data_IF_574974285198
#
_entry.id   IF_574974285198
#
_cell.length_a   1.000
_cell.length_b   1.000
_cell.length_c   1.000
_cell.angle_alpha   90.00
_cell.angle_beta   90.00
_cell.angle_gamma   90.00
#
_symmetry.space_group_name_H-M   'P 1'
#
loop_
_entity.id
_entity.type
_entity.pdbx_description
1 polymer ?
#
# COMPACT_ATOMS: atom_id res chain seq x y z
N UNK A 1 3.67 -39.60 -4.08
CA UNK A 1 3.13 -38.37 -3.57
C UNK A 1 3.79 -37.77 -2.17
N UNK A 2 5.36 -37.40 -2.55
CA UNK A 2 5.63 -37.19 -1.13
C UNK A 2 4.75 -36.04 -0.21
N UNK A 3 4.76 -36.34 0.76
CA UNK A 3 4.22 -35.30 1.98
C UNK A 3 5.11 -33.92 1.99
N UNK A 4 4.94 -33.03 1.40
CA UNK A 4 5.64 -31.64 2.03
C UNK A 4 5.97 -31.47 3.49
N UNK A 5 7.36 -31.31 4.08
CA UNK A 5 6.79 -31.14 4.94
C UNK A 5 6.38 -30.53 5.94
N UNK A 6 5.77 -30.73 7.26
CA UNK A 6 4.64 -29.68 8.10
C UNK A 6 5.16 -28.07 7.98
N UNK A 7 3.91 -27.48 8.58
CA UNK A 7 4.36 -26.00 8.49
C UNK A 7 5.78 -25.79 9.46
N UNK A 8 6.99 -24.60 8.90
CA UNK A 8 8.30 -24.61 9.42
C UNK A 8 8.23 -23.69 11.08
N UNK A 9 6.96 -23.07 11.16
CA UNK A 9 6.99 -22.66 13.13
C UNK A 9 4.76 -22.95 12.66
N UNK A 10 5.19 -22.64 14.08
CA UNK A 10 3.32 -22.58 14.61
C UNK A 10 3.14 -21.53 15.79
N UNK A 11 2.16 -21.11 15.89
CA UNK A 11 2.41 -20.10 17.41
C UNK A 11 0.98 -21.47 18.29
N UNK A 12 1.29 -20.30 19.10
CA UNK A 12 0.24 -21.26 20.16
C UNK A 12 -1.27 -22.10 19.91
N UNK A 13 -1.94 -21.36 18.58
CA UNK A 13 -3.11 -21.93 18.07
C UNK A 13 -2.54 -22.72 17.14
N UNK A 14 -1.24 -23.40 16.94
CA UNK A 14 -0.92 -24.54 15.52
C UNK A 14 -0.89 -23.92 14.83
N UNK A 15 -0.89 -22.79 14.37
CA UNK A 15 -1.17 -21.91 12.89
C UNK A 15 0.19 -20.97 12.49
N UNK A 16 0.64 -21.20 11.09
CA UNK A 16 1.13 -20.76 10.32
C UNK A 16 0.42 -18.80 9.91
N UNK A 17 1.02 -17.42 11.07
CA UNK A 17 0.38 -16.54 10.47
C UNK A 17 0.73 -15.41 8.88
N UNK A 18 0.08 -15.20 8.29
CA UNK A 18 1.02 -14.24 7.62
C UNK A 18 0.27 -12.57 7.39
N UNK A 19 0.71 -11.83 7.59
CA UNK A 19 0.27 -10.44 7.63
C UNK A 19 0.58 -9.22 6.35
N UNK A 20 -0.17 -8.86 5.23
CA UNK A 20 0.19 -8.34 4.54
C UNK A 20 -0.47 -7.02 4.71
N UNK A 21 0.77 -6.12 4.81
CA UNK A 21 0.11 -4.43 5.07
C UNK A 21 -0.05 -3.93 3.16
N UNK A 22 -0.71 -3.08 2.81
CA UNK A 22 -0.70 -2.91 1.88
C UNK A 22 -1.91 -1.36 1.27
N UNK A 23 -1.83 -1.11 0.55
CA UNK A 23 -2.66 0.40 0.17
C UNK A 23 -3.88 -0.11 -0.78
N UNK A 24 -5.12 0.06 -0.69
CA UNK A 24 -6.24 0.01 -1.30
C UNK A 24 -5.53 0.11 -2.95
N UNK A 25 -6.38 -1.15 -3.91
CA UNK A 25 -5.86 -0.87 -5.17
C UNK A 25 -4.78 -1.78 -5.61
N UNK A 26 -3.57 -1.76 -4.86
CA UNK A 26 -2.03 -2.66 -4.79
C UNK A 26 -2.52 -4.35 -4.72
N UNK A 27 -4.06 -5.05 -4.31
CA UNK A 27 -4.28 -6.28 -4.52
C UNK A 27 -3.96 -6.99 -3.69
N UNK A 28 -3.62 -6.93 -2.57
CA UNK A 28 -3.58 -7.47 -1.31
C UNK A 28 -4.34 -8.76 -1.21
N UNK A 29 -5.52 -8.19 -0.94
CA UNK A 29 -6.69 -9.18 -0.64
C UNK A 29 -6.85 -10.32 -1.87
N UNK A 30 -6.57 -10.07 -3.12
CA UNK A 30 -6.27 -11.45 -4.08
C UNK A 30 -5.25 -11.69 -4.00
N UNK A 31 -4.30 -11.39 -3.63
CA UNK A 31 -2.96 -12.16 -3.43
C UNK A 31 -2.92 -12.94 -2.33
N UNK A 32 -3.66 -12.05 -1.08
CA UNK A 32 -3.61 -13.25 0.14
C UNK A 32 -4.92 -14.50 -0.01
N UNK A 33 -5.99 -14.46 -0.95
CA UNK A 33 -6.95 -15.63 -1.38
C UNK A 33 -5.99 -16.27 -2.14
N UNK A 34 -5.11 -16.02 -3.39
CA UNK A 34 -4.41 -16.80 -3.75
C UNK A 34 -3.21 -17.64 -3.23
N UNK A 35 -2.73 -17.08 -1.97
CA UNK A 35 -1.56 -17.79 -1.36
C UNK A 35 -2.54 -18.68 -0.14
N UNK A 36 -3.71 -18.04 -0.06
CA UNK A 36 -4.33 -19.12 1.03
C UNK A 36 -4.58 -20.42 0.06
N UNK A 37 -5.17 -20.27 -0.87
CA UNK A 37 -5.27 -21.61 -2.10
C UNK A 37 -4.31 -22.01 -2.59
N UNK A 38 -3.43 -21.76 -2.74
CA UNK A 38 -2.05 -22.11 -3.38
C UNK A 38 -1.68 -23.36 -1.78
N UNK A 39 -1.53 -22.52 -0.88
CA UNK A 39 -1.15 -24.05 0.65
C UNK A 39 -1.86 -25.21 1.04
N UNK A 40 -2.99 -24.91 0.18
CA UNK A 40 -3.94 -26.13 0.32
C UNK A 40 -3.58 -27.06 -0.38
N UNK A 41 -3.63 -26.35 -1.91
CA UNK A 41 -2.83 -27.55 -3.17
C UNK A 41 -1.97 -27.63 -3.02
N UNK A 42 -0.86 -26.66 -2.23
CA UNK A 42 0.99 -27.55 -2.21
C UNK A 42 0.95 -28.78 -1.39
N UNK A 43 0.18 -28.09 0.16
CA UNK A 43 1.23 -28.35 1.10
C UNK A 43 -0.51 -29.74 1.76
N UNK A 44 -1.53 -29.46 1.38
CA UNK A 44 -2.49 -29.88 2.00
C UNK A 44 -3.13 -29.57 3.36
N UNK A 45 -2.86 -28.40 3.58
CA UNK A 45 -3.12 -27.43 4.66
C UNK A 45 -4.18 -26.91 4.98
N UNK A 46 -5.08 -26.42 6.15
CA UNK A 46 -6.13 -25.74 6.19
C UNK A 46 -6.27 -24.55 5.68
N UNK A 47 -6.38 -23.57 5.06
CA UNK A 47 -6.40 -22.19 5.76
C UNK A 47 -7.47 -21.43 5.47
N UNK A 48 -7.28 -20.00 5.96
CA UNK A 48 -8.63 -19.16 6.56
C UNK A 48 -7.61 -17.47 5.88
N UNK A 49 -8.57 -16.82 5.32
CA UNK A 49 -8.19 -16.20 4.42
C UNK A 49 -9.38 -14.66 4.87
N UNK A 50 -8.31 -13.30 5.49
CA UNK A 50 -9.55 -12.46 5.06
C UNK A 50 -8.62 -11.16 5.15
N UNK A 51 -9.45 -9.94 4.88
CA UNK A 51 -8.59 -8.77 5.03
C UNK A 51 -9.76 -7.44 5.72
N UNK A 52 -9.23 -6.27 6.53
CA UNK A 52 -9.42 -5.28 6.82
C UNK A 52 -9.46 -4.40 6.23
N UNK A 53 -10.07 -3.57 5.93
CA UNK A 53 -9.62 -2.26 5.03
C UNK A 53 -11.21 -0.99 5.58
N UNK A 54 -10.47 -0.05 5.87
CA UNK A 54 -11.40 1.31 5.61
C UNK A 54 -12.50 1.60 5.13
N UNK A 55 -13.36 2.18 4.96
CA UNK A 55 -14.48 3.06 4.08
C UNK A 55 -14.09 2.78 2.59
N UNK A 56 -12.96 3.64 2.49
CA UNK A 56 -12.38 3.44 1.22
C UNK A 56 -11.57 2.15 0.41
N UNK A 57 -12.29 2.11 -0.63
CA UNK A 57 -11.10 0.69 -1.07
C UNK A 57 -9.82 0.71 -2.05
N UNK A 58 -9.80 2.27 -2.24
CA UNK A 58 -8.62 2.83 -3.05
C UNK A 58 -7.85 3.78 -2.59
N UNK A 59 -6.66 3.53 -2.21
CA UNK A 59 -6.00 4.62 -1.21
C UNK A 59 -5.33 4.90 0.03
N UNK A 60 -6.38 3.68 0.51
CA UNK A 60 -6.40 3.82 2.10
C UNK A 60 -5.67 3.15 2.64
N UNK A 61 -4.76 2.49 3.60
CA UNK A 61 -4.21 1.13 4.27
C UNK A 61 -5.36 0.47 4.04
N UNK A 62 -4.63 -1.36 3.59
CA UNK A 62 -5.45 -2.65 3.52
C UNK A 62 -4.27 -3.37 4.10
N UNK A 63 -5.02 -4.45 5.07
CA UNK A 63 -4.55 -5.69 5.36
C UNK A 63 -4.72 -6.47 5.06
N UNK A 64 -3.96 -7.44 4.42
CA UNK A 64 -4.44 -8.94 4.07
C UNK A 64 -4.37 -9.84 5.51
N UNK A 65 -4.98 -10.94 5.79
CA UNK A 65 -4.42 -12.03 6.71
C UNK A 65 -4.55 -13.35 5.99
N UNK A 66 -3.55 -14.23 6.33
CA UNK A 66 -3.97 -15.64 5.94
C UNK A 66 -3.10 -16.52 7.18
N UNK A 67 -3.95 -17.69 7.37
CA UNK A 67 -3.46 -18.44 8.51
C UNK A 67 -3.77 -19.89 7.98
N UNK A 68 -2.25 -20.54 8.37
CA UNK A 68 -1.92 -21.80 7.86
C UNK A 68 -2.25 -22.46 8.64
N UNK A 69 -3.00 -24.26 9.08
CA UNK A 69 -3.16 -25.15 9.89
C UNK A 69 -2.82 -26.36 9.41
N UNK A 70 -2.16 -27.19 10.48
CA UNK A 70 -2.61 -28.94 9.61
C UNK A 70 -3.92 -29.23 9.37
N UNK A 71 -3.67 -30.21 8.12
CA UNK A 71 -5.03 -30.32 7.31
C UNK A 71 -6.49 -30.92 8.67
N UNK A 72 -6.09 -31.74 9.80
CA UNK A 72 -6.72 -32.10 10.90
C UNK A 72 -7.27 -30.73 12.00
N UNK A 73 -6.78 -29.98 11.70
CA UNK A 73 -7.29 -28.67 12.80
C UNK A 73 -7.97 -27.83 11.93
N UNK A 74 -8.67 -27.54 12.34
CA UNK A 74 -10.09 -26.35 12.01
C UNK A 74 -9.68 -25.27 12.08
N UNK A 75 -9.64 -24.08 11.58
CA UNK A 75 -9.50 -22.40 11.85
C UNK A 75 -10.80 -21.81 12.39
N UNK A 76 -10.60 -21.64 13.87
CA UNK A 76 -12.04 -21.21 14.09
C UNK A 76 -11.64 -19.59 14.47
N UNK A 77 -10.41 -18.67 14.17
CA UNK A 77 -9.76 -17.81 14.71
C UNK A 77 -10.01 -16.66 13.25
N UNK A 78 -10.71 -15.60 13.79
CA UNK A 78 -11.22 -14.41 12.29
C UNK A 78 -10.50 -13.40 12.59
N UNK A 79 -9.88 -13.25 14.21
CA UNK A 79 -9.28 -12.12 14.58
C UNK A 79 -8.12 -11.51 13.83
N UNK A 80 -7.89 -10.60 13.04
CA UNK A 80 -6.41 -9.85 12.99
C UNK A 80 -4.98 -10.61 13.58
N UNK A 81 -4.20 -10.60 12.76
CA UNK A 81 -2.75 -11.24 12.85
C UNK A 81 -1.86 -10.35 13.40
N UNK A 82 -1.69 -10.09 14.29
CA UNK A 82 -0.85 -9.43 15.30
C UNK A 82 0.36 -10.10 15.44
N UNK A 83 1.05 -11.10 15.70
CA UNK A 83 2.34 -11.84 15.83
C UNK A 83 2.54 -12.43 14.61
N UNK A 84 2.87 -11.98 13.08
CA UNK A 84 2.84 -12.98 12.34
C UNK A 84 3.97 -13.35 11.88
N UNK A 85 4.12 -14.75 11.31
CA UNK A 85 5.49 -15.53 10.79
C UNK A 85 5.96 -14.80 9.80
N UNK A 86 5.16 -14.12 8.81
CA UNK A 86 5.65 -13.11 7.54
C UNK A 86 4.88 -11.92 7.74
N UNK A 87 5.56 -10.81 7.54
CA UNK A 87 4.95 -9.82 7.09
C UNK A 87 5.60 -9.23 5.55
N UNK A 88 4.21 -8.56 5.22
CA UNK A 88 4.78 -8.33 3.44
C UNK A 88 4.04 -7.06 3.48
N UNK A 89 5.20 -6.69 3.31
CA UNK A 89 4.36 -4.51 3.00
C UNK A 89 5.02 -4.60 1.79
N UNK A 90 4.01 -4.34 0.95
CA UNK A 90 3.79 -3.87 -0.30
C UNK A 90 3.78 -2.91 -1.03
N UNK A 91 4.17 -1.49 -0.26
CA UNK A 91 4.93 -0.36 -0.86
C UNK A 91 5.93 0.08 0.33
N UNK A 92 6.52 0.53 0.34
CA UNK A 92 7.76 1.24 1.55
C UNK A 92 7.16 2.08 2.32
N UNK A 93 6.62 3.45 1.98
CA UNK A 93 5.96 4.64 2.02
C UNK A 93 5.21 4.19 3.65
N UNK A 94 4.55 2.64 3.62
CA UNK A 94 3.81 2.02 4.95
C UNK A 94 4.86 2.21 5.98
N UNK A 95 6.11 1.90 5.76
CA UNK A 95 7.36 1.76 7.22
C UNK A 95 7.64 2.92 7.73
N UNK A 96 6.70 4.34 7.21
CA UNK A 96 6.86 5.57 8.18
C UNK A 96 5.75 5.12 8.99
N UNK A 97 4.69 4.39 9.63
CA UNK A 97 3.82 4.26 10.39
C UNK A 97 4.12 3.23 11.26
N UNK A 98 4.96 3.66 12.61
CA UNK A 98 5.29 2.23 13.41
C UNK A 98 4.13 1.11 13.45
N UNK A 99 3.11 1.06 13.22
CA UNK A 99 2.30 0.31 13.66
C UNK A 99 2.36 -0.65 12.06
N UNK A 100 2.77 -0.64 10.80
CA UNK A 100 3.11 -1.38 10.40
C UNK A 100 4.01 -2.69 10.44
N UNK A 101 4.91 -2.26 11.31
CA UNK A 101 6.10 -3.35 12.26
C UNK A 101 5.67 -3.96 13.56
N UNK A 102 4.48 -3.67 14.04
CA UNK A 102 3.72 -3.73 15.11
C UNK A 102 3.47 -5.26 15.55
N UNK A 103 3.84 -5.84 16.52
CA UNK A 103 3.69 -7.50 16.53
C UNK A 103 4.71 -8.30 15.90
N UNK A 104 5.65 -7.70 15.23
CA UNK A 104 6.87 -8.57 14.82
C UNK A 104 7.66 -8.98 15.60
N UNK A 105 8.04 -10.01 16.36
CA UNK A 105 9.27 -11.04 16.86
C UNK A 105 10.33 -11.33 15.80
N UNK A 106 11.66 -11.59 16.91
CA UNK A 106 13.20 -12.03 16.35
C UNK A 106 12.55 -13.51 14.92
N UNK A 107 11.52 -14.15 14.80
CA UNK A 107 11.30 -15.25 14.31
C UNK A 107 10.75 -14.65 12.92
N UNK A 108 9.57 -12.95 13.21
CA UNK A 108 9.08 -12.47 11.93
C UNK A 108 10.42 -12.70 10.81
N UNK A 109 9.60 -13.16 9.57
CA UNK A 109 10.69 -12.61 8.04
C UNK A 109 9.48 -11.56 7.70
N UNK A 110 10.42 -10.48 7.20
CA UNK A 110 9.92 -9.12 6.77
C UNK A 110 10.24 -9.20 5.05
N UNK A 111 9.25 -9.10 4.37
CA UNK A 111 9.53 -8.80 3.14
C UNK A 111 9.00 -7.21 2.48
N UNK A 112 9.28 -6.66 1.91
CA UNK A 112 9.39 -5.20 1.34
C UNK A 112 9.41 -5.31 -0.20
N UNK A 113 8.06 -4.67 -0.92
CA UNK A 113 8.04 -4.24 -1.92
C UNK A 113 9.06 -2.66 -1.88
N UNK A 114 10.37 -2.72 -2.32
CA UNK A 114 11.03 -1.72 -2.58
C UNK A 114 12.10 -1.41 -3.74
N UNK A 115 12.22 -0.11 -4.37
CA UNK A 115 12.83 0.50 -5.12
C UNK A 115 14.40 0.54 -4.52
N UNK A 116 14.43 0.52 -3.29
CA UNK A 116 15.87 1.31 -2.47
C UNK A 116 17.04 -0.15 -2.29
N UNK A 117 16.24 -1.39 -2.29
CA UNK A 117 16.62 -2.73 -1.96
C UNK A 117 17.60 -2.86 -0.50
N UNK A 118 18.71 -2.61 -0.33
CA UNK A 118 19.27 -2.93 0.83
C UNK A 118 19.04 -1.54 1.54
N UNK A 119 19.39 -0.40 0.89
CA UNK A 119 19.24 1.53 1.25
C UNK A 119 17.78 1.45 2.20
N UNK A 120 16.76 0.63 1.68
CA UNK A 120 15.41 0.61 2.39
C UNK A 120 15.55 0.92 4.15
N UNK A 121 16.65 -0.12 4.45
CA UNK A 121 17.39 -0.58 5.85
C UNK A 121 17.47 0.54 7.04
N UNK A 122 17.91 1.78 5.58
CA UNK A 122 18.43 3.09 6.43
C UNK A 122 17.81 4.29 6.64
N UNK A 123 16.72 4.10 5.65
CA UNK A 123 15.91 5.11 5.20
C UNK A 123 14.75 5.24 5.78
N UNK A 124 14.11 5.74 6.57
CA UNK A 124 12.38 6.16 7.04
C UNK A 124 11.78 7.32 7.68
N UNK A 125 11.19 8.28 7.08
CA UNK A 125 10.51 9.45 8.24
C UNK A 125 11.16 10.28 7.95
N UNK A 126 10.76 11.50 6.98
CA UNK A 126 11.19 12.94 7.61
C UNK A 126 12.42 13.49 7.87
N UNK A 127 13.56 12.81 7.24
CA UNK A 127 14.63 13.43 7.05
C UNK A 127 15.89 12.91 8.17
N UNK A 128 15.03 12.22 9.21
CA UNK A 128 15.46 11.22 9.86
C UNK A 128 15.86 10.08 9.84
N UNK A 129 17.53 9.46 9.97
CA UNK A 129 17.09 7.97 9.29
C UNK A 129 17.23 7.16 10.86
N UNK A 130 16.29 6.64 10.78
CA UNK A 130 15.34 5.37 11.62
C UNK A 130 16.10 4.16 10.82
N UNK A 131 16.63 3.53 11.85
CA UNK A 131 17.07 2.04 11.71
C UNK A 131 15.80 1.69 11.67
N UNK A 132 15.46 0.94 10.67
CA UNK A 132 14.46 -0.26 10.63
C UNK A 132 14.20 -1.39 11.07
N UNK A 133 15.46 -1.71 11.35
CA UNK A 133 15.58 -2.78 11.87
C UNK A 133 15.96 -2.01 13.89
N UNK A 134 15.88 -1.09 14.24
CA UNK A 134 15.74 -1.33 15.84
C UNK A 134 14.36 -1.89 16.40
N UNK A 135 13.85 -3.05 15.69
CA UNK A 135 13.06 -4.18 16.53
C UNK A 135 12.32 -4.26 15.57
N UNK A 136 12.90 -5.47 14.78
CA UNK A 136 12.44 -7.00 15.38
C UNK A 136 12.00 -7.95 14.61
N UNK A 137 12.30 -7.50 12.91
CA UNK A 137 12.37 -8.38 11.93
C UNK A 137 13.44 -9.43 12.03
N UNK A 138 13.63 -10.66 12.30
CA UNK A 138 14.46 -11.74 12.50
C UNK A 138 15.49 -11.71 11.00
N UNK A 139 14.73 -11.76 9.87
CA UNK A 139 15.11 -11.52 8.53
C UNK A 139 14.48 -10.64 7.80
N UNK A 140 14.73 -9.96 6.78
CA UNK A 140 14.97 -8.76 6.28
C UNK A 140 15.04 -9.10 4.69
N UNK A 141 13.84 -9.38 3.53
CA UNK A 141 13.91 -9.50 2.19
C UNK A 141 12.86 -8.40 1.44
N UNK A 142 13.90 -8.24 0.55
CA UNK A 142 13.15 -6.97 -0.58
C UNK A 142 13.17 -7.43 -1.94
N UNK A 143 11.94 -7.03 -2.80
CA UNK A 143 11.79 -6.92 -3.97
C UNK A 143 11.77 -5.67 -4.36
N UNK A 144 12.04 -5.65 -5.79
CA UNK A 144 10.95 -4.41 -6.53
C UNK A 144 10.09 -4.62 -7.46
N UNK A 145 8.78 -5.33 -6.78
CA UNK A 145 7.56 -6.02 -7.34
C UNK A 145 6.70 -4.86 -8.81
N UNK A 146 7.56 -3.29 -8.72
CA UNK A 146 6.76 -1.88 -9.37
C UNK A 146 7.44 -2.48 -10.76
N UNK A 147 8.80 -2.63 -10.54
CA UNK A 147 9.89 -2.90 -11.95
C UNK A 147 9.30 -4.09 -12.37
N UNK A 148 8.91 -5.35 -11.75
CA UNK A 148 8.81 -6.66 -12.53
C UNK A 148 7.47 -6.04 -13.07
N UNK A 149 6.48 -5.80 -12.53
CA UNK A 149 5.52 -5.85 -12.85
C UNK A 149 5.34 -4.94 -14.43
N UNK A 150 6.00 -4.32 -14.13
CA UNK A 150 6.08 -3.20 -15.80
C UNK A 150 6.75 -4.21 -16.70
N UNK A 151 7.98 -4.79 -16.48
CA UNK A 151 8.61 -5.21 -17.45
C UNK A 151 7.61 -6.29 -18.05
N UNK A 152 7.34 -7.55 -16.93
CA UNK A 152 6.30 -8.27 -17.35
C UNK A 152 5.22 -7.93 -17.32
N UNK A 153 4.67 -6.62 -17.53
CA UNK A 153 3.03 -6.38 -18.16
C UNK A 153 1.93 -7.30 -17.07
N UNK A 154 2.77 -7.44 -15.81
CA UNK A 154 1.64 -7.97 -14.51
C UNK A 154 1.46 -6.94 -14.01
N UNK A 155 1.00 -7.44 -12.45
CA UNK A 155 0.81 -6.30 -10.86
C UNK A 155 1.59 -6.15 -9.81
N UNK A 156 1.81 -5.66 -9.30
CA UNK A 156 2.50 -6.16 -7.59
C UNK A 156 2.29 -7.06 -6.97
N UNK A 157 0.89 -6.94 -6.99
CA UNK A 157 0.46 -8.58 -6.51
C UNK A 157 0.79 -10.12 -6.87
N UNK A 158 1.04 -10.30 -8.03
CA UNK A 158 1.08 -11.68 -8.47
C UNK A 158 2.58 -11.53 -8.15
N UNK A 159 3.65 -10.49 -8.37
CA UNK A 159 5.07 -10.83 -8.18
C UNK A 159 5.13 -10.57 -6.48
N UNK A 160 4.69 -10.23 -5.48
CA UNK A 160 4.56 -10.58 -4.26
C UNK A 160 4.33 -11.95 -4.05
N UNK A 161 2.87 -12.54 -4.41
CA UNK A 161 2.89 -14.34 -4.24
C UNK A 161 4.03 -14.58 -4.70
N UNK A 162 4.57 -14.20 -5.49
CA UNK A 162 5.59 -15.42 -5.94
C UNK A 162 6.57 -15.18 -4.45
N UNK A 163 7.48 -13.81 -4.48
CA UNK A 163 7.92 -13.69 -3.25
C UNK A 163 7.85 -14.25 -1.92
N UNK A 164 6.58 -14.15 -1.57
CA UNK A 164 5.96 -14.78 -0.38
C UNK A 164 6.15 -16.08 -0.33
N UNK A 165 5.67 -16.82 -1.71
CA UNK A 165 6.27 -18.47 -1.79
C UNK A 165 7.53 -18.97 -1.35
N UNK A 166 8.43 -18.52 -2.24
CA UNK A 166 9.94 -18.52 -1.66
C UNK A 166 10.23 -18.24 -0.53
N UNK A 167 9.76 -17.44 0.35
CA UNK A 167 9.80 -17.06 1.83
C UNK A 167 9.29 -18.10 2.74
N UNK A 168 8.33 -18.22 2.64
CA UNK A 168 7.27 -19.49 3.25
C UNK A 168 7.93 -20.95 3.16
N UNK A 169 8.47 -21.31 1.85
CA UNK A 169 9.12 -22.59 1.66
C UNK A 169 8.32 -23.87 1.92
N UNK A 170 7.17 -23.87 2.43
CA UNK A 170 5.57 -24.56 2.07
C UNK A 170 5.03 -24.75 0.82
N UNK A 171 5.17 -23.59 0.02
CA UNK A 171 3.97 -23.37 -1.03
C UNK A 171 4.97 -23.21 -2.06
N UNK A 172 4.47 -24.52 -3.08
CA UNK A 172 5.31 -24.41 -4.63
C UNK A 172 4.88 -23.74 -5.67
N UNK A 173 5.89 -23.47 -6.23
CA UNK A 173 5.73 -22.24 -7.46
C UNK A 173 4.58 -22.63 -8.63
N UNK A 174 4.49 -23.89 -8.77
CA UNK A 174 3.56 -24.71 -9.85
C UNK A 174 2.10 -24.80 -9.29
N UNK A 175 2.46 -25.13 -7.95
CA UNK A 175 0.84 -24.66 -7.78
C UNK A 175 0.32 -22.96 -7.77
N UNK A 176 0.99 -22.38 -7.54
CA UNK A 176 0.63 -20.87 -7.65
C UNK A 176 0.33 -20.70 -9.33
N UNK A 177 1.11 -21.41 -10.00
CA UNK A 177 0.93 -20.87 -11.49
C UNK A 177 -0.39 -21.67 -11.67
N UNK A 178 -0.78 -22.86 -11.32
CA UNK A 178 -2.31 -23.64 -11.12
C UNK A 178 -3.69 -22.63 -10.97
N UNK A 179 -3.28 -22.00 -9.32
CA UNK A 179 -4.06 -21.16 -9.14
C UNK A 179 -4.06 -19.67 -9.76
N UNK A 180 -3.32 -19.15 -10.29
CA UNK A 180 -3.46 -18.22 -11.06
C UNK A 180 -4.19 -18.25 -12.20
N UNK A 181 -4.16 -19.62 -13.06
CA UNK A 181 -4.66 -20.19 -14.41
C UNK A 181 -6.01 -20.31 -13.80
N UNK A 182 -7.10 -20.72 -12.48
CA UNK A 182 -8.10 -20.57 -12.26
C UNK A 182 -8.39 -19.71 -11.63
N UNK A 183 -8.22 -18.58 -11.51
CA UNK A 183 -7.98 -17.54 -10.84
C UNK A 183 -8.40 -16.35 -11.90
N UNK A 184 -7.33 -15.71 -12.16
CA UNK A 184 -6.85 -14.81 -13.52
C UNK A 184 -6.62 -14.99 -14.32
N UNK A 185 -6.48 -16.02 -14.80
CA UNK A 185 -6.76 -16.57 -16.25
C UNK A 185 -7.89 -17.54 -17.04
N UNK A 186 -9.14 -17.52 -15.92
CA UNK A 186 -10.42 -17.51 -16.14
C UNK A 186 -11.13 -16.15 -16.43
N UNK A 187 -10.66 -15.06 -15.45
CA UNK A 187 -10.98 -13.55 -15.67
C UNK A 187 -10.44 -12.83 -17.18
N UNK A 188 -9.51 -13.06 -17.07
CA UNK A 188 -8.45 -12.20 -17.80
C UNK A 188 -7.13 -13.13 -18.58
N UNK A 189 -7.74 -13.90 -19.59
CA UNK A 189 -7.18 -14.99 -20.32
C UNK A 189 -5.98 -14.32 -21.19
N UNK A 190 -6.04 -12.72 -21.53
CA UNK A 190 -4.58 -12.37 -22.24
C UNK A 190 -3.84 -12.39 -20.96
N UNK A 191 -4.01 -11.76 -20.11
CA UNK A 191 -3.22 -11.45 -19.23
C UNK A 191 -2.37 -12.52 -18.48
N UNK A 192 -2.62 -14.00 -18.54
CA UNK A 192 -2.38 -14.97 -17.83
C UNK A 192 -0.80 -14.93 -18.14
N UNK A 193 0.22 -15.26 -19.14
CA UNK A 193 1.37 -15.18 -19.24
C UNK A 193 1.92 -14.33 -19.14
N UNK A 194 1.17 -12.99 -18.76
CA UNK A 194 2.02 -11.79 -17.95
C UNK A 194 2.26 -12.53 -16.57
N UNK A 195 1.69 -12.46 -15.70
CA UNK A 195 1.17 -13.16 -14.40
C UNK A 195 1.53 -14.12 -13.82
N UNK A 196 1.85 -15.13 -14.68
CA UNK A 196 2.67 -16.64 -14.36
C UNK A 196 4.44 -16.34 -14.59
N UNK A 197 4.44 -15.31 -15.35
CA UNK A 197 5.87 -14.60 -15.39
C UNK A 197 7.08 -13.76 -14.34
N UNK A 198 5.51 -12.99 -14.10
CA UNK A 198 5.37 -12.55 -12.33
C UNK A 198 5.85 -13.08 -11.43
N UNK A 199 4.85 -14.00 -11.23
CA UNK A 199 4.63 -14.72 -10.38
C UNK A 199 6.32 -15.69 -10.34
N UNK A 200 7.09 -15.78 -11.42
CA UNK A 200 7.80 -16.77 -11.57
C UNK A 200 9.17 -15.50 -11.13
N UNK A 201 9.26 -14.57 -11.59
CA UNK A 201 10.43 -13.34 -11.40
C UNK A 201 10.67 -12.84 -9.46
N UNK A 202 9.18 -12.82 -9.21
CA UNK A 202 8.81 -12.63 -7.58
C UNK A 202 9.42 -13.72 -7.21
N UNK A 203 9.26 -15.29 -7.67
CA UNK A 203 10.01 -16.07 -6.89
C UNK A 203 11.58 -16.09 -7.09
N UNK A 204 11.96 -15.62 -8.12
CA UNK A 204 13.30 -16.16 -8.21
C UNK A 204 14.17 -14.71 -8.09
N UNK A 205 13.66 -13.35 -7.81
CA UNK A 205 14.27 -12.58 -7.90
C UNK A 205 13.92 -12.05 -6.36
N UNK A 206 13.36 -12.07 -5.37
CA UNK A 206 13.67 -11.80 -4.00
C UNK A 206 14.74 -12.30 -3.53
N UNK A 207 15.36 -11.36 -2.66
CA UNK A 207 16.84 -11.21 -2.33
C UNK A 207 16.68 -10.77 -0.68
N UNK A 208 17.51 -11.36 -0.02
CA UNK A 208 17.82 -10.94 1.48
C UNK A 208 18.47 -9.65 1.60
N UNK A 209 17.92 -8.71 2.75
CA UNK A 209 18.43 -7.88 2.44
C UNK A 209 19.79 -7.76 3.89
N UNK A 210 19.03 -8.53 4.87
CA UNK A 210 19.73 -8.50 6.33
C UNK A 210 19.20 -10.20 6.32
N UNK A 211 20.07 -10.69 7.69
CA UNK A 211 20.05 -11.84 8.74
C UNK A 211 20.40 -11.01 9.83
N UNK A 212 18.96 -11.54 10.75
CA UNK A 212 19.35 -11.89 12.33
C UNK A 212 19.58 -9.98 12.68
N UNK A 213 18.79 -9.42 13.12
CA UNK A 213 19.06 -8.33 13.63
C UNK A 213 18.81 -7.78 14.71
N UNK A 214 19.26 -7.15 15.31
CA UNK A 214 18.80 -7.41 16.63
C UNK A 214 17.61 -7.05 16.96
N UNK A 215 17.28 -7.55 17.91
CA UNK A 215 15.31 -7.25 17.99
C UNK A 215 15.50 -6.18 19.53
N UNK A 216 14.62 -5.43 19.50
CA UNK A 216 14.05 -4.47 20.31
C UNK A 216 12.95 -4.61 20.53
N UNK A 217 11.92 -5.01 21.59
CA UNK A 217 11.26 -5.53 22.13
C UNK A 217 10.05 -3.99 21.88
N UNK A 218 8.79 -4.41 20.58
CA UNK A 218 8.40 -3.65 20.39
C UNK A 218 7.21 -3.62 21.56
N UNK A 219 6.90 -2.66 22.01
CA UNK A 219 5.77 -2.51 23.25
C UNK A 219 4.48 -3.59 22.78
N UNK A 220 3.80 -3.94 23.38
CA UNK A 220 3.04 -5.20 22.82
C UNK A 220 1.63 -4.49 22.97
N UNK A 221 0.92 -4.42 21.47
CA UNK A 221 -0.25 -4.18 20.77
C UNK A 221 -1.50 -4.51 21.89
N UNK A 222 -1.49 -3.28 22.73
CA UNK A 222 -3.16 -3.49 23.44
C UNK A 222 -3.78 -2.01 24.37
N UNK A 223 -4.74 -2.52 25.01
CA UNK A 223 -5.33 -0.65 25.14
C UNK A 223 -4.42 -0.01 25.91
N UNK A 224 -3.69 -0.68 26.71
CA UNK A 224 -2.72 0.86 27.44
C UNK A 224 -1.49 1.11 26.09
N UNK A 225 -1.36 0.56 24.97
CA UNK A 225 -0.37 0.68 23.78
C UNK A 225 -1.37 1.06 22.93
N UNK A 226 -2.31 1.32 22.61
CA UNK A 226 -2.91 1.38 21.21
C UNK A 226 -3.13 3.32 21.52
N UNK A 227 -3.01 3.68 20.12
CA UNK A 227 -3.07 5.07 19.70
C UNK A 227 -4.49 6.10 19.91
N UNK A 228 -4.68 6.87 20.78
CA UNK A 228 -5.55 7.44 21.00
C UNK A 228 -6.85 7.26 19.76
N UNK A 229 -7.96 7.25 19.74
CA UNK A 229 -8.88 6.50 18.75
C UNK A 229 -8.69 5.32 18.80
N UNK A 230 -8.01 4.63 18.68
CA UNK A 230 -7.79 2.68 18.75
C UNK A 230 -6.89 3.03 17.44
N UNK A 231 -7.56 1.46 16.37
CA UNK A 231 -6.94 1.35 15.41
C UNK A 231 -6.49 2.38 14.64
N UNK A 232 -6.58 4.14 14.44
CA UNK A 232 -5.98 5.11 13.53
C UNK A 232 -5.09 5.70 14.41
N UNK A 233 -3.66 5.28 13.84
CA UNK A 233 -2.68 6.40 15.14
C UNK A 233 -3.36 8.02 14.37
N UNK A 234 -3.02 8.15 13.18
CA UNK A 234 -3.07 9.59 12.85
C UNK A 234 -4.91 9.43 11.74
N UNK A 235 -5.12 11.01 12.23
CA UNK A 235 -6.30 11.45 11.94
C UNK A 235 -5.90 11.70 10.07
N UNK A 236 -5.82 10.50 9.59
CA UNK A 236 -6.02 11.47 8.05
C UNK A 236 -6.88 11.34 7.34
N UNK A 237 -7.31 12.68 6.63
CA UNK A 237 -7.79 12.70 5.77
C UNK A 237 -6.76 12.66 4.33
N UNK A 238 -7.39 12.23 3.63
CA UNK A 238 -6.99 12.48 1.51
C UNK A 238 -6.28 14.43 1.50
N UNK A 239 -6.27 14.93 2.76
CA UNK A 239 -5.54 16.57 2.51
C UNK A 239 -3.93 16.41 3.36
N UNK A 240 -4.03 15.25 3.95
CA UNK A 240 -2.52 15.07 4.90
C UNK A 240 -1.65 13.30 3.97
N UNK A 241 -2.52 12.87 3.40
CA UNK A 241 -1.61 11.23 3.01
C UNK A 241 -1.35 11.84 1.57
N UNK A 242 -0.24 11.39 1.40
CA UNK A 242 0.53 10.75 0.08
C UNK A 242 -0.62 9.99 -0.55
N UNK A 243 -1.36 10.24 -1.87
CA UNK A 243 -1.88 9.13 -1.89
C UNK A 243 -1.49 8.42 -3.53
N UNK A 244 0.03 9.19 -3.72
CA UNK A 244 0.82 8.60 -4.97
C UNK A 244 1.50 7.10 -4.83
N UNK A 245 1.52 6.20 -3.69
CA UNK A 245 1.89 5.21 -3.66
C UNK A 245 0.53 4.51 -3.96
N UNK A 246 -0.52 4.41 -4.15
CA UNK A 246 -1.90 3.87 -4.78
C UNK A 246 -1.92 3.36 -6.27
N UNK A 247 -1.44 4.29 -7.05
CA UNK A 247 -0.88 4.48 -8.10
C UNK A 247 -0.26 2.97 -9.04
N UNK A 248 -0.96 2.68 -10.23
CA UNK A 248 -0.12 1.37 -10.89
C UNK A 248 0.44 1.93 -11.73
N UNK A 249 1.47 3.13 -11.99
CA UNK A 249 1.99 3.31 -13.06
C UNK A 249 1.54 4.47 -13.76
N UNK A 250 0.37 4.82 -13.79
CA UNK A 250 -0.72 5.40 -14.59
C UNK A 250 -0.77 6.78 -13.91
N UNK A 251 -1.14 8.38 -14.65
CA UNK A 251 -1.40 9.69 -14.24
C UNK A 251 -1.73 10.32 -15.38
N UNK A 252 -2.95 10.73 -14.77
CA UNK A 252 -3.35 11.73 -15.63
C UNK A 252 -2.92 12.77 -16.21
N UNK A 253 -2.69 12.96 -17.46
CA UNK A 253 -1.85 14.10 -17.95
C UNK A 253 -2.78 15.43 -18.51
N UNK A 254 -2.47 16.52 -17.85
CA UNK A 254 -3.39 17.66 -18.19
C UNK A 254 -3.04 18.66 -19.63
N UNK A 255 -3.77 18.91 -20.42
CA UNK A 255 -3.30 19.51 -21.51
C UNK A 255 -4.18 21.06 -21.67
N UNK A 256 -3.81 22.08 -20.96
CA UNK A 256 -4.57 23.43 -20.68
C UNK A 256 -5.34 24.04 -22.17
N UNK A 257 -3.95 23.73 -23.15
CA UNK A 257 -4.70 24.14 -24.69
C UNK A 257 -5.74 23.18 -24.95
N UNK A 258 -6.26 22.71 -24.78
CA UNK A 258 -7.81 21.62 -24.87
C UNK A 258 -8.88 21.93 -24.15
N UNK A 259 -8.38 22.30 -22.58
CA UNK A 259 -9.38 22.63 -21.54
C UNK A 259 -10.64 23.75 -22.14
N UNK A 260 -11.61 23.63 -21.66
CA UNK A 260 -12.73 24.06 -21.71
C UNK A 260 -13.26 24.41 -20.39
N UNK A 261 -12.68 24.24 -19.33
CA UNK A 261 -13.10 24.89 -18.25
C UNK A 261 -14.53 24.45 -17.87
N UNK A 262 -14.64 22.66 -18.03
CA UNK A 262 -16.03 22.80 -17.45
C UNK A 262 -16.46 22.02 -16.12
N UNK A 263 -15.35 21.79 -15.76
CA UNK A 263 -15.19 21.37 -13.98
C UNK A 263 -15.88 20.28 -14.40
N UNK A 264 -15.99 19.19 -15.08
CA UNK A 264 -16.51 18.04 -14.72
C UNK A 264 -15.26 16.38 -14.38
N UNK A 265 -13.75 17.21 -14.54
CA UNK A 265 -12.84 16.53 -13.81
C UNK A 265 -13.07 16.88 -12.40
N UNK A 266 -13.04 17.83 -11.63
CA UNK A 266 -13.18 18.31 -10.56
C UNK A 266 -14.06 17.81 -9.76
N UNK A 267 -15.32 17.62 -10.16
CA UNK A 267 -16.55 16.47 -9.77
C UNK A 267 -16.44 15.13 -10.07
N UNK A 268 -15.71 14.90 -10.70
CA UNK A 268 -16.10 13.55 -10.70
C UNK A 268 -14.03 12.64 -9.95
N UNK A 269 -13.44 13.59 -9.45
CA UNK A 269 -11.84 13.67 -8.60
C UNK A 269 -12.78 13.26 -6.87
N UNK A 270 -12.16 11.96 -6.50
CA UNK A 270 -12.53 11.51 -5.43
C UNK A 270 -11.60 12.39 -4.53
N UNK A 271 -10.49 12.84 -4.77
CA UNK A 271 -9.26 13.28 -3.81
C UNK A 271 -9.18 15.10 -4.20
N UNK A 272 -10.52 15.41 -4.85
CA UNK A 272 -10.70 17.18 -5.18
C UNK A 272 -8.94 17.66 -5.54
N UNK A 273 -8.59 16.91 -6.61
CA UNK A 273 -6.83 17.29 -6.95
C UNK A 273 -6.81 18.60 -7.63
N UNK A 274 -8.13 18.57 -8.64
CA UNK A 274 -7.64 19.94 -9.66
C UNK A 274 -7.94 21.01 -8.82
N UNK A 275 -7.15 22.09 -9.10
CA UNK A 275 -6.90 23.56 -9.04
C UNK A 275 -7.94 24.14 -10.00
N UNK A 276 -8.45 25.01 -9.35
CA UNK A 276 -9.21 26.26 -10.37
C UNK A 276 -9.34 27.61 -9.44
N UNK A 277 -9.24 28.45 -10.46
CA UNK A 277 -9.10 30.13 -10.01
C UNK A 277 -9.72 30.88 -11.02
N UNK A 278 -10.19 32.11 -10.08
CA UNK A 278 -10.93 32.36 -11.34
C UNK A 278 -10.22 33.55 -12.28
N UNK A 279 -10.47 33.30 -13.35
CA UNK A 279 -10.37 34.18 -14.35
C UNK A 279 -11.20 34.06 -16.00
N UNK A 280 -10.54 34.58 -16.90
CA UNK A 280 -11.52 35.09 -17.65
C UNK A 280 -11.01 33.77 -19.24
N UNK A 281 -12.48 33.26 -19.73
CA UNK A 281 -12.52 32.25 -21.23
C UNK A 281 -13.26 32.38 -21.96
N UNK A 282 -12.75 32.72 -22.98
CA UNK A 282 -13.55 32.83 -24.36
C UNK A 282 -14.64 34.38 -24.08
N UNK A 283 -14.12 35.48 -23.15
CA UNK A 283 -14.79 36.58 -22.84
C UNK A 283 -16.20 36.44 -22.09
N UNK A 284 -16.18 35.40 -20.67
CA UNK A 284 -16.40 35.23 -19.98
C UNK A 284 -15.91 34.78 -18.47
N UNK A 285 -15.98 35.54 -17.52
CA UNK A 285 -15.36 34.98 -16.09
C UNK A 285 -15.65 33.59 -15.84
N UNK A 286 -15.53 32.64 -15.03
CA UNK A 286 -14.85 31.62 -14.61
C UNK A 286 -14.33 30.77 -14.15
N UNK A 287 -14.11 29.90 -13.58
CA UNK A 287 -13.05 29.34 -12.54
C UNK A 287 -12.46 28.36 -13.83
N UNK A 288 -10.61 28.68 -14.19
CA UNK A 288 -10.26 27.48 -14.72
C UNK A 288 -9.36 26.92 -13.90
N UNK A 289 -9.34 25.99 -14.85
CA UNK A 289 -8.48 24.59 -14.30
C UNK A 289 -6.89 25.08 -14.58
N UNK A 290 -6.29 25.00 -13.23
CA UNK A 290 -4.61 25.11 -13.48
C UNK A 290 -3.96 23.85 -13.49
N UNK A 291 -4.39 22.81 -13.31
CA UNK A 291 -4.36 21.28 -13.38
C UNK A 291 -4.45 20.74 -12.04
N UNK A 292 -3.33 20.22 -11.64
CA UNK A 292 -3.43 19.00 -10.83
C UNK A 292 -2.84 18.98 -9.39
N UNK A 293 -2.86 18.41 -8.57
CA UNK A 293 -1.98 18.32 -7.75
C UNK A 293 -1.42 16.81 -7.14
N UNK A 294 -0.46 16.27 -8.03
CA UNK A 294 -0.27 14.73 -8.05
C UNK A 294 0.32 14.04 -6.57
N UNK A 295 0.51 14.64 -5.58
CA UNK A 295 0.75 13.89 -4.44
C UNK A 295 -0.95 13.59 -3.72
N UNK A 296 -1.53 13.86 -4.10
CA UNK A 296 -2.96 13.41 -3.72
C UNK A 296 -3.57 13.01 -5.09
N UNK A 297 -3.16 12.22 -5.72
CA UNK A 297 -3.82 11.85 -6.87
C UNK A 297 -3.50 10.35 -6.69
N UNK A 298 -4.27 9.45 -6.68
CA UNK A 298 -4.17 8.31 -6.40
C UNK A 298 -4.47 7.42 -8.03
N UNK A 299 -4.49 8.22 -9.19
CA UNK A 299 -4.22 7.63 -10.23
C UNK A 299 -5.64 6.89 -10.86
N UNK A 300 -6.47 6.94 -10.18
CA UNK A 300 -7.80 6.39 -10.74
C UNK A 300 -8.48 6.55 -12.19
N UNK A 301 -8.00 7.42 -13.16
CA UNK A 301 -8.56 7.74 -14.10
C UNK A 301 -10.05 8.62 -14.58
N UNK A 302 -10.50 8.90 -13.65
CA UNK A 302 -11.92 9.23 -13.89
C UNK A 302 -12.01 10.19 -14.22
N UNK A 303 -10.91 11.01 -14.15
CA UNK A 303 -11.02 12.32 -14.82
C UNK A 303 -10.77 12.82 -16.28
N UNK A 304 -10.29 11.03 -16.68
CA UNK A 304 -9.78 11.33 -18.58
C UNK A 304 -11.10 10.91 -18.61
N UNK A 305 -11.65 9.70 -17.87
CA UNK A 305 -12.97 9.25 -18.84
C UNK A 305 -14.01 10.02 -18.45
N UNK A 306 -14.29 10.88 -17.84
CA UNK A 306 -15.04 12.20 -18.03
C UNK A 306 -14.93 13.19 -18.77
N UNK A 307 -13.91 13.71 -19.17
CA UNK A 307 -13.19 14.76 -20.42
C UNK A 307 -13.87 14.54 -21.61
N UNK A 308 -14.61 15.80 -22.00
CA UNK A 308 -15.31 15.39 -22.89
C UNK A 308 -14.55 16.13 -24.55
N UNK A 309 -13.66 16.81 -23.67
CA UNK A 309 -12.70 17.16 -24.84
C UNK A 309 -10.63 16.50 -25.22
N UNK A 310 -11.16 15.55 -24.42
CA UNK A 310 -9.87 15.05 -24.23
C UNK A 310 -8.46 15.74 -23.80
N UNK A 311 -8.62 17.21 -22.40
CA UNK A 311 -7.84 17.91 -22.49
C UNK A 311 -7.18 17.41 -20.83
N UNK A 312 -7.38 15.93 -20.65
CA UNK A 312 -7.03 15.14 -19.89
C UNK A 312 -7.02 13.72 -20.51
N UNK A 313 -5.65 13.27 -20.81
CA UNK A 313 -5.09 11.80 -20.55
C UNK A 313 -4.65 10.93 -20.02
N UNK A 314 -4.42 9.74 -19.90
CA UNK A 314 -3.78 8.83 -19.44
C UNK A 314 -1.99 8.86 -19.76
N UNK A 315 -1.56 8.84 -19.16
CA UNK A 315 0.05 8.77 -19.00
C UNK A 315 0.97 8.20 -18.37
N UNK A 316 2.11 7.68 -18.08
CA UNK A 316 2.96 6.88 -17.76
C UNK A 316 3.82 7.77 -16.24
N UNK A 317 3.96 7.32 -15.27
CA UNK A 317 4.18 8.21 -14.19
C UNK A 317 5.61 7.99 -14.61
N UNK A 318 6.40 7.34 -14.59
CA UNK A 318 7.96 7.25 -14.97
C UNK A 318 7.89 8.83 -15.95
N UNK A 319 7.25 8.84 -17.11
CA UNK A 319 7.34 9.80 -17.84
C UNK A 319 7.16 11.15 -17.91
N UNK A 320 6.37 11.31 -16.63
CA UNK A 320 5.87 12.31 -16.87
C UNK A 320 5.49 12.92 -14.92
N UNK A 321 6.20 12.78 -14.40
CA UNK A 321 6.42 13.34 -12.91
C UNK A 321 6.92 14.71 -13.08
N UNK A 322 6.89 15.00 -14.14
CA UNK A 322 7.67 16.18 -14.39
C UNK A 322 7.07 17.49 -14.10
N UNK A 323 7.75 18.59 -13.39
CA UNK A 323 7.00 19.09 -11.86
C UNK A 323 6.13 20.35 -13.06
N UNK A 324 6.05 20.90 -14.51
CA UNK A 324 5.18 21.40 -15.46
C UNK A 324 3.68 20.92 -15.19
N UNK A 325 3.41 20.10 -14.60
CA UNK A 325 2.22 19.48 -14.66
C UNK A 325 1.40 19.63 -13.07
N UNK A 326 2.58 19.97 -12.03
CA UNK A 326 2.00 19.90 -10.74
C UNK A 326 1.59 21.09 -10.64
N UNK A 327 0.29 21.37 -9.44
CA UNK A 327 -0.31 22.41 -9.40
C UNK A 327 -0.50 21.66 -7.70
N UNK A 328 0.24 22.34 -6.90
CA UNK A 328 -0.25 21.71 -5.47
C UNK A 328 -0.85 22.51 -5.32
N UNK A 329 -1.93 21.23 -4.15
CA UNK A 329 -3.49 21.90 -3.63
C UNK A 329 -2.73 23.07 -2.26
N UNK A 330 -2.37 24.27 -2.69
CA UNK A 330 -2.20 24.87 -1.57
C UNK A 330 -3.40 25.66 -0.15
N UNK A 331 -4.60 25.52 -0.87
CA UNK A 331 -5.89 25.67 -0.14
C UNK A 331 -5.41 24.67 1.08
N UNK A 332 -5.68 23.15 0.69
CA UNK A 332 -5.90 21.36 1.22
C UNK A 332 -4.63 21.35 1.89
N UNK A 333 -3.59 21.92 0.96
CA UNK A 333 -1.72 21.25 1.63
C UNK A 333 -1.94 22.17 2.85
N UNK A 334 -2.26 23.26 2.95
CA UNK A 334 -1.79 24.61 4.35
C UNK A 334 -1.82 23.72 5.32
N UNK A 335 -3.09 22.69 5.82
CA UNK A 335 -2.92 22.04 7.16
C UNK A 335 -1.99 21.07 7.56
N UNK A 336 -1.46 20.62 7.06
CA UNK A 336 -0.83 19.06 7.21
C UNK A 336 0.35 19.29 8.52
N UNK A 337 0.98 20.71 8.97
CA UNK A 337 1.26 21.13 10.41
C UNK A 337 0.42 20.98 11.35
N UNK A 338 -1.05 21.17 11.37
CA UNK A 338 -1.65 21.57 12.20
C UNK A 338 -2.10 19.37 12.71
N UNK A 339 -2.00 19.25 12.04
CA UNK A 339 -2.12 17.10 11.97
C UNK A 339 -0.99 16.92 13.31
N UNK A 340 0.12 17.41 12.74
CA UNK A 340 1.46 17.04 13.56
C UNK A 340 1.81 17.29 15.08
N UNK A 341 1.15 18.52 15.22
CA UNK A 341 0.89 18.97 16.97
C UNK A 341 -0.10 18.56 17.45
N UNK A 342 0.22 18.01 18.46
CA UNK A 342 -1.00 17.27 19.56
C UNK A 342 -0.40 17.86 20.63
N UNK A 343 -1.86 18.66 21.06
CA UNK A 343 -1.88 19.42 22.67
C UNK A 343 -0.72 18.23 23.59
N UNK A 344 -0.31 18.86 25.19
CA UNK A 344 0.20 17.84 26.15
C UNK A 344 -0.62 16.97 25.82
N UNK A 345 -2.09 16.54 26.03
CA UNK A 345 -2.82 15.54 26.03
C UNK A 345 -2.77 14.63 24.88
N UNK A 346 -2.41 15.18 23.63
CA UNK A 346 -2.19 14.18 22.55
C UNK A 346 -3.36 14.12 21.51
N UNK A 347 -3.87 15.45 22.19
CA UNK A 347 -5.29 15.84 21.29
C UNK A 347 -5.25 17.27 20.52
N UNK A 348 -5.84 17.24 19.26
CA UNK A 348 -5.80 18.43 18.45
C UNK A 348 -7.12 19.08 18.57
N UNK A 349 -7.31 20.02 19.12
CA UNK A 349 -8.77 20.50 19.64
C UNK A 349 -8.99 21.55 17.99
N UNK A 350 -10.18 21.83 18.10
CA UNK A 350 -10.33 23.01 17.41
C UNK A 350 -9.71 24.84 17.52
N UNK A 351 -10.07 24.53 18.63
CA UNK A 351 -9.01 25.84 19.50
C UNK A 351 -7.90 25.71 19.29
N UNK A 352 -7.02 24.98 19.37
CA UNK A 352 -5.10 24.73 19.35
C UNK A 352 -5.22 24.80 17.85
N UNK A 353 -6.24 24.62 16.57
CA UNK A 353 -6.27 24.64 15.32
C UNK A 353 -6.38 25.97 14.82
N UNK A 354 -6.94 27.02 15.65
CA UNK A 354 -7.43 28.20 15.41
C UNK A 354 -6.29 29.36 15.89
N UNK A 355 -5.97 29.13 17.14
CA UNK A 355 -4.42 29.94 17.91
C UNK A 355 -3.15 29.53 17.29
N UNK A 356 -2.87 28.41 16.70
CA UNK A 356 -1.97 28.25 15.52
C UNK A 356 -2.03 29.10 14.09
N UNK A 357 -3.20 29.28 13.91
CA UNK A 357 -3.24 29.77 12.62
C UNK A 357 -3.05 31.45 12.84
N UNK A 358 -3.63 32.05 13.94
CA UNK A 358 -3.53 33.45 14.51
C UNK A 358 -1.37 33.25 14.77
N UNK A 359 -0.48 32.37 15.08
CA UNK A 359 0.56 32.39 15.29
C UNK A 359 1.37 32.66 14.24
N UNK A 360 0.90 31.80 13.21
CA UNK A 360 1.27 31.84 11.91
C UNK A 360 1.67 33.41 10.74
N UNK A 361 0.79 34.33 11.88
CA UNK A 361 0.96 35.66 10.93
C UNK A 361 0.12 35.83 9.88
N UNK A 362 -1.51 34.82 9.31
CA UNK A 362 -2.04 35.05 8.74
C UNK A 362 -3.20 36.08 8.92
N UNK A 363 -3.02 37.52 9.08
CA UNK A 363 -4.25 38.16 8.88
C UNK A 363 -5.42 37.52 7.91
N UNK A 364 -6.42 37.12 8.57
CA UNK A 364 -8.04 36.76 8.41
C UNK A 364 -8.38 37.53 7.32
#
# INVERSE_FOLDING_TARGET
>A
MGKAGGLPDQNEYGCYEIRMESIGGLGANLCAKMLGEAGMESAGLNSAVFSSYGSEKTGTPVRGYVRFCEADREIRLHSPVIRPHLLAVFHEALLADPLTLAGCVKTTKLLINTVLGKSVLEQHGNGEKRELLNGNPGQVFGIDAGRIGMETKSRVNVVMLGAMAKITGFIRLEDLYEICKKTLGRKYPAALGANLEGIKRGYEEVEALAANAPAKDLPDWGYATAPIGGMIPHYGNSVVNDLSPSRQGYVPLFIPEKCINCGLCGSACPDMVFQFQKGEYRGREMMINKGLDYYHCKGCMRCVNVCPVQALVSGREERHTDKKYFMPNQELVRTPVYYRKAGPDGYITSESFLTEKRMEGGEV
#
